data_IF_070035262082
#
_entry.id   IF_070035262082
#
_cell.length_a   1.000
_cell.length_b   1.000
_cell.length_c   1.000
_cell.angle_alpha   90.00
_cell.angle_beta   90.00
_cell.angle_gamma   90.00
#
_symmetry.space_group_name_H-M   'P 1'
#
loop_
_entity.id
_entity.type
_entity.pdbx_description
1 polymer ?
#
# COMPACT_ATOMS: atom_id res chain seq x y z
N UNK A 1 23.34 1.70 -0.56
CA UNK A 1 22.71 2.22 -0.08
C UNK A 1 21.03 2.16 -0.39
N UNK A 2 20.59 1.10 0.36
CA UNK A 2 19.25 0.24 0.05
C UNK A 2 18.16 1.68 -0.12
N UNK A 3 17.60 1.90 -1.19
CA UNK A 3 16.90 3.24 -1.40
C UNK A 3 15.00 2.94 -1.19
N UNK A 4 15.07 2.22 -1.09
CA UNK A 4 13.65 1.49 -1.02
C UNK A 4 12.65 1.61 -2.13
N UNK A 5 11.61 1.65 -2.52
CA UNK A 5 10.75 1.62 -3.23
C UNK A 5 9.56 2.36 -3.59
N UNK A 6 9.17 3.18 -4.04
CA UNK A 6 8.19 4.67 -4.01
C UNK A 6 6.66 3.77 -4.43
N UNK A 7 5.85 3.45 -3.29
CA UNK A 7 4.58 3.22 -3.46
C UNK A 7 3.29 4.49 -3.45
N UNK A 8 2.70 3.80 -3.72
CA UNK A 8 1.12 5.02 -3.67
C UNK A 8 -0.11 3.51 -3.46
N UNK A 9 -0.97 4.65 -2.62
CA UNK A 9 -2.18 3.60 -2.00
C UNK A 9 -3.14 4.89 -2.27
N UNK A 10 -4.45 4.20 -2.62
CA UNK A 10 -5.26 4.65 -2.73
C UNK A 10 -6.63 4.45 -1.49
N UNK A 11 -6.78 5.38 -0.91
CA UNK A 11 -7.40 5.36 0.15
C UNK A 11 -9.01 4.56 -0.06
N UNK A 12 -9.76 3.73 1.13
CA UNK A 12 -10.57 3.49 1.04
C UNK A 12 -12.01 4.10 -0.28
N UNK A 13 -12.16 5.97 0.00
CA UNK A 13 -13.12 5.99 -0.82
C UNK A 13 -12.74 6.06 -2.65
N UNK A 14 -11.46 5.73 -2.65
CA UNK A 14 -11.18 5.92 -4.04
C UNK A 14 -10.61 6.94 -4.59
N UNK A 15 -10.47 8.18 -3.72
CA UNK A 15 -10.29 9.58 -3.99
C UNK A 15 -8.77 9.91 -3.75
N UNK A 16 -8.42 9.77 -2.67
CA UNK A 16 -7.36 10.31 -2.10
C UNK A 16 -6.09 9.20 -2.30
N UNK A 17 -4.99 9.85 -2.54
CA UNK A 17 -3.89 9.12 -2.80
C UNK A 17 -2.68 8.91 -2.40
N UNK A 18 -2.21 8.72 -1.15
CA UNK A 18 -0.52 8.85 -0.40
C UNK A 18 0.65 8.45 -1.04
N UNK A 19 1.45 8.58 -0.74
CA UNK A 19 2.92 8.53 -1.48
C UNK A 19 3.51 8.07 -0.48
N UNK A 20 4.56 6.65 -0.22
CA UNK A 20 5.54 6.40 0.81
C UNK A 20 6.50 5.50 0.40
N UNK A 21 7.76 5.40 1.06
CA UNK A 21 8.52 4.52 0.51
C UNK A 21 8.80 3.46 2.05
N UNK A 22 9.29 2.37 0.90
CA UNK A 22 9.21 0.91 1.61
C UNK A 22 10.09 -0.17 0.74
N UNK A 23 10.62 -0.92 1.76
CA UNK A 23 11.61 -1.46 0.81
C UNK A 23 10.98 -3.21 -0.23
N UNK A 24 10.32 -3.45 0.27
CA UNK A 24 9.71 -4.51 -0.45
C UNK A 24 8.30 -4.20 -0.09
N UNK A 25 7.32 -5.29 -1.09
CA UNK A 25 5.99 -5.48 -0.69
C UNK A 25 5.56 -5.93 0.83
N UNK A 26 6.58 -6.68 1.39
CA UNK A 26 6.16 -7.14 2.39
C UNK A 26 5.95 -5.85 3.34
N UNK A 27 6.87 -5.09 3.64
CA UNK A 27 6.85 -3.89 4.09
C UNK A 27 5.78 -3.08 3.76
N UNK A 28 5.59 -2.82 2.74
CA UNK A 28 4.66 -1.44 2.31
C UNK A 28 3.53 -2.03 2.47
N UNK A 29 3.06 -3.44 2.80
CA UNK A 29 1.82 -4.03 3.44
C UNK A 29 1.78 -3.71 4.69
N UNK A 30 2.88 -4.04 5.38
CA UNK A 30 2.98 -3.80 6.71
C UNK A 30 2.47 -2.29 7.37
N UNK A 31 3.41 -1.22 6.62
CA UNK A 31 3.16 -0.41 6.73
C UNK A 31 1.57 0.12 6.56
N UNK A 32 0.94 -0.15 5.63
CA UNK A 32 -0.56 -0.02 5.01
C UNK A 32 -1.40 -0.68 6.41
N UNK A 33 -1.02 -1.70 7.27
CA UNK A 33 -1.68 -2.09 8.27
C UNK A 33 -1.49 -1.38 9.58
N UNK A 34 -0.10 -0.76 9.01
CA UNK A 34 0.05 -0.31 11.07
C UNK A 34 -0.30 1.31 11.08
N UNK A 35 -0.87 1.89 9.86
CA UNK A 35 -1.22 3.10 10.00
C UNK A 35 -2.74 2.95 9.74
N UNK A 36 -2.96 1.85 9.78
CA UNK A 36 -4.60 1.35 10.24
C UNK A 36 -5.42 2.39 9.19
N UNK A 37 -5.02 2.77 7.72
CA UNK A 37 -6.12 3.13 6.88
C UNK A 37 -7.51 2.51 6.68
N UNK A 38 -8.46 3.24 6.21
CA UNK A 38 -9.39 2.66 6.21
C UNK A 38 -9.26 1.70 4.97
N UNK A 39 -9.68 0.08 4.84
CA UNK A 39 -9.19 -0.36 3.75
C UNK A 39 -10.66 -0.89 3.38
N UNK A 40 -10.83 -0.81 1.94
CA UNK A 40 -12.18 -1.01 1.18
C UNK A 40 -12.03 -1.48 0.37
N UNK A 41 -12.48 -2.00 -0.63
CA UNK A 41 -12.65 -2.79 -1.95
C UNK A 41 -12.01 -1.65 -3.08
N UNK A 42 -12.12 -0.44 -2.91
CA UNK A 42 -11.58 0.52 -3.68
C UNK A 42 -9.86 0.97 -3.09
N UNK A 43 -9.51 0.61 -1.86
CA UNK A 43 -8.19 0.86 -1.43
C UNK A 43 -7.29 0.30 -2.40
N UNK A 44 -6.19 0.27 -2.81
CA UNK A 44 -5.20 0.10 -3.73
C UNK A 44 -4.50 0.78 -3.33
N UNK A 45 -2.74 -0.78 -3.64
CA UNK A 45 -1.27 -0.04 -3.24
C UNK A 45 -0.69 -0.43 -4.28
N UNK A 46 0.11 0.69 -5.06
CA UNK A 46 0.77 0.47 -6.27
C UNK A 46 2.31 0.72 -6.05
N UNK A 47 3.00 -0.24 -6.37
CA UNK A 47 4.46 0.10 -6.53
C UNK A 47 4.77 0.88 -7.51
N UNK A 48 5.26 2.11 -7.37
CA UNK A 48 5.43 3.05 -8.59
C UNK A 48 6.77 2.75 -9.23
N UNK A 49 7.63 2.12 -8.47
CA UNK A 49 8.92 1.60 -8.80
C UNK A 49 9.34 0.66 -10.09
N UNK A 50 8.52 -0.56 -9.67
CA UNK A 50 8.26 -1.33 -10.32
C UNK A 50 7.02 -1.56 -10.94
N UNK A 51 5.98 -0.42 -11.43
CA UNK A 51 5.19 -0.43 -12.14
C UNK A 51 3.70 -1.59 -12.35
N UNK A 52 4.06 -2.02 -11.11
CA UNK A 52 2.81 -2.84 -11.05
C UNK A 52 1.95 -2.85 -9.30
N UNK A 53 0.77 -3.30 -9.59
CA UNK A 53 0.04 -3.32 -8.95
C UNK A 53 0.24 -4.66 -7.52
N UNK A 54 -0.08 -4.16 -6.26
CA UNK A 54 0.30 -4.91 -4.95
C UNK A 54 -0.89 -5.40 -4.31
N UNK A 55 -0.99 -6.65 -4.28
CA UNK A 55 -2.06 -7.37 -4.17
C UNK A 55 -2.45 -7.23 -2.64
N UNK A 56 -3.38 -6.56 -2.08
CA UNK A 56 -3.89 -6.32 -1.01
C UNK A 56 -4.74 -7.45 -0.39
N UNK A 57 -3.38 -8.29 0.57
CA UNK A 57 -4.17 -9.73 0.73
C UNK A 57 -4.35 -9.40 2.76
N UNK A 58 -4.97 -8.29 3.05
CA UNK A 58 -5.43 -7.85 4.34
C UNK A 58 -6.60 -8.47 4.42
N UNK A 59 -6.76 -9.78 5.52
CA UNK A 59 -8.18 -9.95 5.47
C UNK A 59 -8.69 -9.58 6.71
N UNK A 60 -10.17 -9.18 6.65
CA UNK A 60 -10.18 -8.87 8.22
C UNK A 60 -10.48 -9.88 9.11
N UNK A 61 -9.58 -10.46 9.85
CA UNK A 61 -10.30 -11.36 10.10
C UNK A 61 -11.15 -11.04 11.56
N UNK A 62 -11.41 -11.09 11.84
CA UNK A 62 -12.00 -10.82 13.05
C UNK A 62 -12.77 -11.22 13.27
#
# INVERSE_FOLDING_TARGET
MALGQKYSILIGDGKTSMYFWAQNDVEALNLVKHHKFAITQKTQLTNCSAKRQVKLDITNED
#
